data_IF_043998209548
#
_entry.id   IF_043998209548
#
_cell.length_a   1.000
_cell.length_b   1.000
_cell.length_c   1.000
_cell.angle_alpha   90.00
_cell.angle_beta   90.00
_cell.angle_gamma   90.00
#
_symmetry.space_group_name_H-M   'P 1'
#
loop_
_entity.id
_entity.type
_entity.pdbx_description
1 polymer ?
#
# COMPACT_ATOMS: atom_id res chain seq x y z
N UNK A 1 23.44 -16.15 11.57
CA UNK A 1 23.19 -16.42 10.11
C UNK A 1 22.96 -15.07 9.39
N UNK A 2 24.52 -14.10 8.85
CA UNK A 2 23.61 -12.87 7.92
C UNK A 2 23.03 -12.96 7.30
N UNK A 3 21.62 -12.62 7.49
CA UNK A 3 20.84 -12.42 6.08
C UNK A 3 21.49 -11.33 5.34
N UNK A 4 21.75 -11.70 4.33
CA UNK A 4 22.34 -10.74 3.16
C UNK A 4 20.82 -9.80 2.77
N UNK A 5 21.18 -8.55 2.99
CA UNK A 5 20.35 -7.75 3.12
C UNK A 5 20.64 -7.58 1.49
N UNK A 6 19.69 -7.38 0.45
CA UNK A 6 19.09 -7.38 -0.67
C UNK A 6 19.46 -5.62 -0.93
N UNK A 7 19.66 -5.46 -1.58
CA UNK A 7 19.12 -4.10 -2.07
C UNK A 7 18.48 -3.31 -2.66
N UNK A 8 17.67 -2.45 -2.64
CA UNK A 8 16.38 -2.22 -3.25
C UNK A 8 17.00 -1.60 -4.66
N UNK A 9 16.49 -2.06 -5.41
CA UNK A 9 16.96 -1.66 -6.93
C UNK A 9 16.59 -0.43 -7.07
N UNK A 10 16.87 0.81 -8.09
CA UNK A 10 16.27 2.08 -8.52
C UNK A 10 16.92 1.99 -10.19
N UNK A 11 15.68 2.72 -10.94
CA UNK A 11 16.37 3.30 -12.47
C UNK A 11 16.03 4.69 -12.38
N UNK A 12 16.79 5.37 -13.08
CA UNK A 12 16.64 7.09 -13.07
C UNK A 12 15.48 7.17 -14.49
N UNK A 13 14.73 7.83 -14.59
CA UNK A 13 14.04 8.61 -15.64
C UNK A 13 14.26 10.12 -15.89
N UNK A 14 14.03 11.12 -16.70
CA UNK A 14 13.70 12.54 -16.70
C UNK A 14 12.52 12.50 -16.77
N UNK A 15 12.00 14.11 -16.20
CA UNK A 15 10.63 14.19 -16.20
C UNK A 15 10.39 15.57 -16.31
N UNK A 16 9.82 16.10 -16.54
CA UNK A 16 9.36 17.49 -16.73
C UNK A 16 8.36 18.13 -15.70
N UNK A 17 9.25 18.62 -14.72
CA UNK A 17 8.13 19.54 -13.40
C UNK A 17 7.17 20.51 -13.87
N UNK A 18 5.96 20.25 -13.63
CA UNK A 18 5.17 21.19 -14.02
C UNK A 18 4.76 22.51 -12.53
N UNK A 19 4.81 22.09 -11.46
CA UNK A 19 4.67 22.86 -10.83
C UNK A 19 5.91 22.79 -9.70
N UNK A 20 6.00 24.27 -8.60
CA UNK A 20 7.10 24.01 -7.82
C UNK A 20 8.67 24.92 -8.04
N UNK A 21 9.49 24.91 -7.29
CA UNK A 21 10.62 25.81 -8.12
C UNK A 21 11.22 25.50 -8.96
N UNK A 22 11.06 24.18 -9.88
CA UNK A 22 11.41 23.19 -10.66
C UNK A 22 10.94 23.00 -11.81
N UNK A 23 9.72 24.33 -11.48
CA UNK A 23 8.93 23.95 -13.16
C UNK A 23 9.27 24.75 -14.11
N UNK A 24 8.85 23.65 -15.40
CA UNK A 24 9.61 24.27 -16.78
C UNK A 24 11.09 23.24 -17.19
N UNK A 25 11.63 22.57 -15.84
CA UNK A 25 12.64 22.18 -15.53
C UNK A 25 12.91 20.35 -16.05
N UNK A 26 13.21 20.17 -16.63
CA UNK A 26 14.06 18.57 -16.76
C UNK A 26 14.77 18.22 -15.64
N UNK A 27 14.05 17.04 -15.16
CA UNK A 27 14.90 16.57 -13.62
C UNK A 27 14.73 15.50 -13.73
N UNK A 28 15.74 14.85 -12.95
CA UNK A 28 16.00 13.21 -13.04
C UNK A 28 15.31 12.55 -11.78
N UNK A 29 14.58 11.20 -12.23
CA UNK A 29 14.15 10.97 -10.78
C UNK A 29 14.30 9.55 -10.76
N UNK A 30 14.36 8.68 -9.61
CA UNK A 30 14.38 7.96 -9.29
C UNK A 30 13.42 6.95 -9.23
N UNK A 31 13.29 5.55 -9.46
CA UNK A 31 12.05 4.87 -9.37
C UNK A 31 12.23 3.76 -8.69
N UNK A 32 11.50 3.09 -7.71
CA UNK A 32 12.05 1.78 -7.51
C UNK A 32 11.77 0.32 -8.22
N UNK A 33 12.69 -0.05 -8.70
CA UNK A 33 12.57 -1.15 -9.28
C UNK A 33 12.02 -2.16 -8.94
N UNK A 34 11.13 -2.97 -8.66
CA UNK A 34 10.87 -4.95 -8.34
C UNK A 34 11.37 -5.38 -9.00
N UNK A 35 12.06 -6.57 -7.58
CA UNK A 35 12.76 -7.64 -7.91
C UNK A 35 11.72 -8.91 -8.35
N UNK A 36 10.61 -8.64 -7.98
CA UNK A 36 9.66 -10.12 -8.18
C UNK A 36 8.76 -9.87 -7.00
N UNK A 37 7.87 -10.75 -7.59
CA UNK A 37 6.68 -10.77 -7.27
C UNK A 37 6.06 -12.08 -6.06
N UNK A 38 6.13 -11.80 -5.03
CA UNK A 38 5.93 -13.13 -3.94
C UNK A 38 4.17 -13.20 -4.37
N UNK A 39 3.99 -14.63 -4.65
CA UNK A 39 2.59 -14.76 -4.29
C UNK A 39 2.09 -15.33 -2.65
N UNK A 40 0.72 -14.89 -2.89
CA UNK A 40 0.06 -15.50 -1.59
C UNK A 40 -0.14 -16.29 -1.20
N UNK A 41 0.33 -17.41 -1.82
CA UNK A 41 0.01 -19.24 -1.27
C UNK A 41 1.92 -19.02 -0.89
N UNK A 42 2.80 -18.60 -1.45
CA UNK A 42 4.24 -18.34 -1.01
C UNK A 42 4.05 -17.76 0.10
N UNK A 43 3.38 -16.42 0.49
CA UNK A 43 3.52 -15.85 1.90
C UNK A 43 2.88 -16.53 2.49
N UNK A 44 1.93 -17.11 2.49
CA UNK A 44 1.58 -17.31 3.75
C UNK A 44 2.24 -19.24 4.03
N UNK A 45 3.04 -19.68 3.02
CA UNK A 45 4.33 -20.67 3.51
C UNK A 45 5.35 -20.19 4.10
N UNK A 46 5.63 -19.19 3.83
CA UNK A 46 6.54 -18.30 4.64
C UNK A 46 6.71 -18.05 5.97
N UNK A 47 5.21 -17.64 6.19
CA UNK A 47 4.80 -17.19 7.61
C UNK A 47 4.74 -18.52 8.13
N UNK A 48 4.38 -19.67 8.05
CA UNK A 48 3.79 -21.06 8.33
C UNK A 48 5.43 -21.46 8.61
N UNK A 49 6.42 -21.42 8.27
CA UNK A 49 7.79 -21.84 8.69
C UNK A 49 8.07 -21.23 9.77
N UNK A 50 7.47 -19.93 10.47
CA UNK A 50 7.98 -19.39 11.67
C UNK A 50 7.40 -20.13 12.85
N UNK A 51 6.14 -20.88 12.48
CA UNK A 51 4.68 -21.37 13.42
C UNK A 51 4.91 -22.68 12.95
N UNK A 52 3.79 -22.94 14.38
CA UNK A 52 3.05 -24.73 14.15
C UNK A 52 2.32 -25.11 13.35
N UNK A 53 2.15 -23.93 12.59
CA UNK A 53 0.35 -23.89 11.44
C UNK A 53 1.14 -24.36 9.99
N UNK A 54 0.82 -24.70 9.52
CA UNK A 54 0.76 -25.42 7.70
C UNK A 54 0.34 -23.61 6.89
N UNK A 55 0.78 -23.65 5.94
CA UNK A 55 0.19 -22.64 5.21
C UNK A 55 -1.45 -22.39 4.70
N UNK A 56 -2.01 -23.63 4.50
CA UNK A 56 -3.53 -23.90 4.58
C UNK A 56 -4.34 -22.72 5.67
N UNK A 57 -3.75 -23.13 6.69
CA UNK A 57 -4.13 -22.64 7.92
C UNK A 57 -4.13 -20.44 7.95
N UNK A 58 -2.35 -20.84 7.50
CA UNK A 58 -2.26 -19.24 7.65
C UNK A 58 -2.99 -19.07 6.72
N UNK A 59 -3.39 -18.97 5.41
CA UNK A 59 -4.12 -18.64 4.24
C UNK A 59 -5.74 -18.47 5.03
N UNK A 60 -6.25 -19.68 5.37
CA UNK A 60 -7.43 -19.06 6.03
C UNK A 60 -7.90 -18.35 7.27
N UNK A 61 -6.44 -18.22 7.79
CA UNK A 61 -6.65 -16.89 9.02
C UNK A 61 -6.84 -16.05 8.21
N UNK A 62 -5.98 -15.79 7.72
CA UNK A 62 -5.52 -13.88 6.49
C UNK A 62 -6.88 -14.01 5.80
N UNK A 63 -7.47 -14.81 4.99
CA UNK A 63 -8.95 -14.58 4.40
C UNK A 63 -10.00 -14.33 5.66
N UNK A 64 -9.94 -15.32 6.31
CA UNK A 64 -10.94 -14.74 7.58
C UNK A 64 -11.11 -13.40 7.92
N UNK A 65 -9.26 -12.97 8.03
CA UNK A 65 -9.49 -11.22 8.41
C UNK A 65 -9.63 -10.48 7.37
N UNK A 66 -9.36 -10.72 6.25
CA UNK A 66 -10.07 -9.77 5.50
C UNK A 66 -11.46 -10.00 4.81
N UNK A 67 -12.15 -10.85 5.57
CA UNK A 67 -13.81 -11.18 5.20
C UNK A 67 -14.40 -9.92 6.57
N UNK A 68 -13.55 -10.11 7.81
CA UNK A 68 -13.83 -9.88 8.48
C UNK A 68 -13.45 -8.25 8.52
N UNK A 69 -12.30 -7.99 8.54
CA UNK A 69 -12.02 -6.68 8.20
C UNK A 69 -12.80 -5.61 7.03
N UNK A 70 -13.52 -6.39 5.80
CA UNK A 70 -14.26 -6.31 4.56
C UNK A 70 -15.97 -5.62 5.27
N UNK A 71 -16.49 -6.31 5.72
CA UNK A 71 -17.64 -6.20 6.94
C UNK A 71 -17.34 -4.68 7.82
N UNK A 72 -16.60 -5.21 8.62
CA UNK A 72 -16.18 -3.31 9.65
C UNK A 72 -16.09 -2.26 8.42
N UNK A 73 -15.60 -2.18 7.61
CA UNK A 73 -15.22 -1.36 6.66
C UNK A 73 -16.26 -0.93 5.94
N UNK A 74 -17.54 -1.82 5.37
CA UNK A 74 -18.50 -1.07 4.96
C UNK A 74 -19.37 -0.80 5.74
N UNK A 75 -19.20 -1.11 7.19
CA UNK A 75 -20.16 -0.60 8.25
C UNK A 75 -19.75 1.16 8.72
N UNK A 76 -18.33 1.38 8.07
CA UNK A 76 -17.65 3.12 8.24
C UNK A 76 -16.48 2.59 9.14
N UNK A 77 -16.20 1.52 10.07
CA UNK A 77 -15.15 1.22 10.81
C UNK A 77 -14.25 1.45 10.47
N UNK A 78 -12.68 2.11 11.01
CA UNK A 78 -11.37 1.60 10.57
C UNK A 78 -10.90 0.31 11.36
N UNK A 79 -10.09 -0.05 11.07
CA UNK A 79 -10.06 -1.55 10.96
C UNK A 79 -8.03 -1.50 11.59
N UNK A 80 -7.68 -1.87 12.62
CA UNK A 80 -6.24 -1.81 12.86
C UNK A 80 -5.61 -3.22 12.58
N UNK A 81 -4.87 -3.92 11.68
CA UNK A 81 -3.95 -4.85 11.50
C UNK A 81 -2.64 -5.04 12.90
N UNK A 82 -2.49 -4.10 13.50
CA UNK A 82 -1.10 -3.99 13.94
C UNK A 82 -0.01 -2.96 13.42
N UNK A 83 1.21 -3.95 13.13
CA UNK A 83 2.12 -3.92 12.53
C UNK A 83 1.63 -3.77 11.00
N UNK A 84 0.98 -4.49 10.51
CA UNK A 84 0.52 -4.30 8.85
C UNK A 84 0.03 -2.81 8.37
N UNK A 85 -1.21 -2.55 9.41
CA UNK A 85 -1.10 -0.76 9.28
C UNK A 85 -2.84 -0.99 9.74
N UNK A 86 -3.46 0.49 8.85
CA UNK A 86 -5.16 -0.12 9.12
C UNK A 86 -5.61 0.48 8.07
N UNK A 87 -6.47 -0.31 7.78
CA UNK A 87 -7.76 -0.19 6.97
C UNK A 87 -8.95 1.11 7.25
N UNK A 88 -9.35 1.22 6.36
CA UNK A 88 -10.18 2.78 6.46
C UNK A 88 -11.00 3.10 4.77
N UNK A 89 -12.68 2.90 4.96
CA UNK A 89 -13.70 3.29 3.92
C UNK A 89 -13.05 5.48 4.16
N UNK A 90 -13.05 4.97 2.43
CA UNK A 90 -12.97 6.65 2.14
C UNK A 90 -14.21 7.06 1.05
N UNK A 91 -14.89 8.05 1.57
CA UNK A 91 -15.65 8.27 -0.06
C UNK A 91 -14.78 9.34 -1.26
N UNK A 92 -15.39 8.51 -2.93
CA UNK A 92 -14.80 9.51 -3.55
C UNK A 92 -16.31 10.39 -4.18
N UNK A 93 -16.09 11.66 -3.70
CA UNK A 93 -17.01 12.57 -4.11
C UNK A 93 -16.87 13.62 -5.38
N UNK A 94 -17.95 14.31 -6.01
CA UNK A 94 -17.68 15.11 -6.53
C UNK A 94 -18.25 16.65 -5.53
N UNK A 95 -17.28 17.48 -5.49
CA UNK A 95 -18.08 18.74 -5.38
C UNK A 95 -19.06 19.57 -5.98
N UNK A 96 -19.61 20.17 -4.92
CA UNK A 96 -20.72 21.21 -5.17
C UNK A 96 -20.64 22.31 -4.49
N UNK A 97 -20.60 23.12 -5.22
CA UNK A 97 -20.55 25.03 -4.61
C UNK A 97 -21.44 25.36 -3.30
N UNK A 98 -21.19 26.19 -2.37
CA UNK A 98 -21.64 26.07 -1.25
C UNK A 98 -23.27 26.87 -1.92
N UNK A 99 -24.43 26.31 -0.83
CA UNK A 99 -25.77 26.52 -1.41
C UNK A 99 -26.31 26.04 -2.50
N UNK A 100 -25.72 25.11 -3.08
CA UNK A 100 -26.21 23.94 -3.97
C UNK A 100 -26.63 22.55 -2.90
N UNK A 101 -27.61 22.14 -3.29
CA UNK A 101 -28.00 20.66 -2.56
C UNK A 101 -26.92 20.25 -2.99
N UNK A 102 -26.69 18.93 -2.19
CA UNK A 102 -25.85 18.16 -2.25
C UNK A 102 -26.28 16.40 -2.37
N UNK A 103 -26.80 15.77 -3.37
CA UNK A 103 -27.18 14.91 -3.63
C UNK A 103 -26.35 13.72 -3.70
N UNK A 104 -26.42 12.34 -2.61
CA UNK A 104 -25.43 11.22 -2.32
C UNK A 104 -25.91 10.45 -3.35
N UNK A 105 -26.62 10.49 -4.84
CA UNK A 105 -26.92 9.70 -5.62
C UNK A 105 -26.13 10.04 -6.74
N UNK A 106 -25.62 11.80 -7.16
CA UNK A 106 -25.75 12.57 -8.09
C UNK A 106 -23.74 12.74 -7.62
N UNK A 107 -23.52 12.89 -6.56
CA UNK A 107 -22.37 13.78 -5.97
C UNK A 107 -21.48 12.16 -5.51
N UNK A 108 -21.64 11.74 -5.15
CA UNK A 108 -21.16 10.36 -4.55
C UNK A 108 -20.74 9.51 -5.60
N UNK A 109 -19.24 9.43 -5.90
CA UNK A 109 -18.71 8.41 -6.88
C UNK A 109 -18.77 7.05 -6.56
N UNK A 110 -18.14 6.58 -5.52
CA UNK A 110 -18.29 5.50 -4.98
C UNK A 110 -17.19 5.21 -3.20
N UNK A 111 -17.67 4.19 -3.31
CA UNK A 111 -16.37 4.30 -1.50
C UNK A 111 -15.14 3.20 -1.95
N UNK A 112 -14.12 4.13 -1.80
CA UNK A 112 -13.42 3.29 -1.03
C UNK A 112 -12.36 2.62 -0.26
N UNK A 113 -11.38 2.10 -0.55
CA UNK A 113 -11.04 1.52 1.00
C UNK A 113 -9.41 2.00 0.80
N UNK A 114 -8.70 2.44 1.89
CA UNK A 114 -7.11 2.87 1.67
C UNK A 114 -6.49 2.28 2.99
N UNK A 115 -5.53 1.31 2.67
CA UNK A 115 -4.51 0.65 3.32
C UNK A 115 -3.12 1.62 3.81
N UNK A 116 -3.22 1.82 4.99
CA UNK A 116 -2.24 2.48 5.29
C UNK A 116 -1.23 1.97 6.08
N UNK A 117 0.33 1.58 5.97
CA UNK A 117 1.23 0.34 6.33
C UNK A 117 1.26 1.47 7.53
N UNK A 118 1.59 0.66 8.74
CA UNK A 118 2.27 1.36 10.10
C UNK A 118 3.63 2.36 9.87
N UNK A 119 4.01 3.24 10.10
CA UNK A 119 5.02 3.99 9.51
C UNK A 119 6.44 3.72 10.48
N UNK A 120 5.77 3.26 12.22
CA UNK A 120 7.07 2.97 12.46
C UNK A 120 7.71 1.26 12.14
N UNK A 121 6.60 0.34 11.88
CA UNK A 121 7.28 -0.81 11.58
C UNK A 121 7.48 -0.57 10.25
N UNK A 122 7.39 -0.13 9.11
CA UNK A 122 7.80 0.11 7.80
C UNK A 122 9.17 1.03 7.71
N UNK A 123 8.95 1.61 8.62
CA UNK A 123 10.33 2.61 8.40
C UNK A 123 11.89 1.77 7.96
N UNK A 124 11.72 2.02 6.46
CA UNK A 124 13.20 1.37 6.18
C UNK A 124 14.60 2.26 6.41
N UNK A 125 14.75 2.91 6.80
CA UNK A 125 16.04 3.77 6.55
C UNK A 125 17.36 3.34 6.19
N UNK A 126 17.52 1.81 6.88
CA UNK A 126 18.64 1.68 6.55
C UNK A 126 18.79 0.20 5.20
N UNK A 127 18.02 0.52 4.42
CA UNK A 127 17.91 -0.11 3.12
C UNK A 127 18.94 0.42 2.50
N UNK A 128 19.73 -0.68 1.79
CA UNK A 128 20.69 -0.43 0.42
C UNK A 128 20.21 -0.18 -0.30
N UNK A 129 20.84 0.82 -1.62
CA UNK A 129 20.16 1.22 -2.62
C UNK A 129 21.03 0.78 -3.75
N UNK A 130 20.47 0.35 -5.27
CA UNK A 130 21.51 -0.23 -5.67
C UNK A 130 21.39 0.56 -7.76
N UNK A 131 21.81 0.88 -8.04
CA UNK A 131 21.22 1.61 -9.31
C UNK A 131 21.22 0.43 -10.45
N UNK A 132 20.28 0.09 -11.34
CA UNK A 132 19.93 -1.03 -12.01
C UNK A 132 19.70 -0.05 -13.53
N UNK A 133 21.13 -0.73 -14.07
CA UNK A 133 21.06 0.21 -15.72
C UNK A 133 19.86 -0.52 -16.32
N UNK A 134 19.02 0.34 -17.42
CA UNK A 134 18.21 0.33 -17.61
C UNK A 134 18.07 -0.70 -19.29
#
# INVERSE_FOLDING_TARGET
MGTTKQALGYTLRNAEMKIGKLAGKTVTIATARARGHVSFMRFCDMVAGHTTFNYMEVAAILNLAADTARSLVAGGESVNFGRLGSLSPTLHSKAVAKGEEFSAMTHIKGVRVRLRPNRQFFRLDDVALERIAQ
#
